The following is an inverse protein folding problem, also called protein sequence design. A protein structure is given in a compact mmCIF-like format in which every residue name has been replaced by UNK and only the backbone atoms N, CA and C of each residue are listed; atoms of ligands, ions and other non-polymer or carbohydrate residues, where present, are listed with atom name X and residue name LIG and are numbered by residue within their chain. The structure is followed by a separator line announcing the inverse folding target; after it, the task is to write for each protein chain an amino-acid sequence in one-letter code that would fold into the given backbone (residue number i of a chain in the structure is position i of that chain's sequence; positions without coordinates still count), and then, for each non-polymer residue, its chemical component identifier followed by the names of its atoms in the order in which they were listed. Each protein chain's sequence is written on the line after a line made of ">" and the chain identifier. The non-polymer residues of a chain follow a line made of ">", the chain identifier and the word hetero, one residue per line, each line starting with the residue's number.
data_IF_747960378264
#
_entry.id   IF_747960378264
#
_cell.length_a   1.000
_cell.length_b   1.000
_cell.length_c   1.000
_cell.angle_alpha   90.00
_cell.angle_beta   90.00
_cell.angle_gamma   90.00
#
_symmetry.space_group_name_H-M   'P 1'
#
loop_
_entity.id
_entity.type
_entity.pdbx_description
1 polymer ?
#
# COMPACT_ATOMS: atom_id res chain seq x y z
N UNK A 1 -20.85 2.00 14.04
CA UNK A 1 -19.97 2.39 13.52
C UNK A 1 -20.30 3.46 14.23
N UNK A 2 -18.86 3.73 15.33
CA UNK A 2 -18.59 4.77 15.88
C UNK A 2 -18.33 6.29 15.01
N UNK A 3 -18.24 7.19 15.72
CA UNK A 3 -17.97 8.75 14.83
C UNK A 3 -16.35 9.19 14.60
N UNK A 4 -15.32 7.64 14.52
CA UNK A 4 -13.83 7.61 14.32
C UNK A 4 -13.95 7.24 12.55
N UNK A 5 -15.07 6.70 12.06
CA UNK A 5 -14.85 6.12 10.51
C UNK A 5 -14.90 6.56 9.72
N UNK A 6 -14.21 7.91 9.49
CA UNK A 6 -14.77 9.02 8.83
C UNK A 6 -13.34 9.60 8.09
N UNK A 7 -12.85 9.63 6.96
CA UNK A 7 -12.06 9.91 6.19
C UNK A 7 -12.05 11.08 5.39
N UNK A 8 -10.70 11.67 5.25
CA UNK A 8 -10.36 13.13 4.25
C UNK A 8 -11.09 14.12 4.53
N UNK A 9 -11.37 15.04 3.46
CA UNK A 9 -12.55 16.49 3.55
C UNK A 9 -13.17 16.29 3.30
N UNK A 10 -14.83 15.79 4.13
CA UNK A 10 -15.82 16.00 4.29
C UNK A 10 -16.73 17.15 4.27
N UNK A 11 -16.04 18.28 4.17
CA UNK A 11 -16.67 19.67 4.62
C UNK A 11 -16.93 20.27 3.05
N UNK A 12 -16.29 19.72 1.64
CA UNK A 12 -16.40 19.49 0.30
C UNK A 12 -16.97 18.68 -0.13
N UNK A 13 -18.54 19.63 -0.91
CA UNK A 13 -19.28 17.91 -1.33
C UNK A 13 -18.65 17.40 -2.57
N UNK A 14 -18.26 15.84 -2.39
CA UNK A 14 -17.43 14.89 -3.77
C UNK A 14 -16.49 15.05 -3.44
N UNK A 15 -15.74 15.85 -3.00
CA UNK A 15 -14.25 15.48 -2.44
C UNK A 15 -13.27 14.51 -2.60
N UNK A 16 -14.35 13.63 -1.77
CA UNK A 16 -14.49 11.89 -1.14
C UNK A 16 -14.92 11.02 -1.53
N UNK A 17 -14.70 9.48 -1.61
CA UNK A 17 -15.16 9.07 -2.08
C UNK A 17 -16.69 8.72 -1.27
N UNK A 18 -17.26 8.12 -1.29
CA UNK A 18 -18.83 8.11 -0.30
C UNK A 18 -18.74 7.01 0.70
N UNK A 19 -17.61 6.02 0.54
CA UNK A 19 -17.38 5.27 1.65
C UNK A 19 -16.45 5.97 2.91
N UNK A 20 -15.98 7.06 2.17
CA UNK A 20 -14.95 7.73 3.67
C UNK A 20 -15.91 8.44 4.39
N UNK A 21 -16.90 8.73 3.90
CA UNK A 21 -18.21 9.50 4.94
C UNK A 21 -19.34 8.42 5.91
N UNK A 22 -18.59 7.68 6.23
CA UNK A 22 -18.91 6.11 6.82
C UNK A 22 -20.78 5.47 6.63
N UNK A 23 -20.83 6.00 5.17
CA UNK A 23 -22.02 5.77 4.24
C UNK A 23 -22.09 3.76 4.69
N UNK A 24 -22.89 3.21 4.88
CA UNK A 24 -23.13 1.87 4.54
C UNK A 24 -22.53 1.55 3.18
N UNK A 25 -21.57 0.68 3.11
CA UNK A 25 -21.23 -0.11 1.59
C UNK A 25 -21.11 -1.50 1.55
N UNK A 26 -21.53 -2.05 0.45
CA UNK A 26 -21.82 -3.71 0.45
C UNK A 26 -20.24 -4.27 0.15
N UNK A 27 -19.34 -3.20 -0.41
CA UNK A 27 -17.98 -3.51 -0.91
C UNK A 27 -16.83 -3.28 0.73
N UNK A 28 -17.39 -2.09 1.26
CA UNK A 28 -16.31 -1.88 2.30
C UNK A 28 -16.66 -2.43 3.79
N UNK A 29 -15.74 -2.86 4.58
CA UNK A 29 -15.78 -3.65 5.85
C UNK A 29 -14.54 -3.02 6.53
N UNK A 30 -14.70 -3.40 7.89
CA UNK A 30 -13.74 -2.81 9.16
C UNK A 30 -12.25 -3.15 8.73
N UNK A 31 -11.93 -4.49 7.57
CA UNK A 31 -10.59 -4.42 7.50
C UNK A 31 -10.09 -3.57 6.23
N UNK A 32 -10.92 -2.90 5.35
CA UNK A 32 -10.49 -2.38 4.24
C UNK A 32 -10.24 -0.99 5.24
N UNK A 33 -11.43 -0.46 6.13
CA UNK A 33 -11.11 1.47 6.69
C UNK A 33 -9.47 1.00 7.37
N UNK A 34 -9.16 -0.15 8.54
CA UNK A 34 -7.91 0.04 9.15
C UNK A 34 -6.73 -0.54 7.60
N UNK A 35 -7.10 -0.60 6.84
CA UNK A 35 -6.09 -1.04 5.76
C UNK A 35 -5.63 0.37 5.34
N UNK A 36 -6.59 0.93 4.89
CA UNK A 36 -6.65 2.29 4.74
C UNK A 36 -5.82 3.42 5.19
N UNK A 37 -6.10 3.22 6.71
CA UNK A 37 -5.24 4.19 7.81
C UNK A 37 -3.85 3.77 8.11
N UNK A 38 -4.18 2.94 8.10
CA UNK A 38 -2.33 1.96 8.11
C UNK A 38 -1.28 2.17 6.74
N UNK A 39 -1.74 2.12 5.46
CA UNK A 39 -1.14 2.51 4.38
C UNK A 39 -0.94 3.80 4.24
N UNK A 40 -1.68 4.52 4.43
CA UNK A 40 -1.85 5.97 4.52
C UNK A 40 -0.46 6.79 5.29
N UNK A 41 -0.85 6.01 6.37
CA UNK A 41 0.47 6.48 7.46
C UNK A 41 1.68 5.84 7.03
N UNK A 42 1.60 5.02 6.35
CA UNK A 42 3.22 4.11 5.83
C UNK A 42 3.63 5.42 4.88
N UNK A 43 2.60 5.35 4.05
CA UNK A 43 3.10 6.42 2.71
C UNK A 43 3.51 7.73 2.83
N UNK A 44 3.08 8.41 3.72
CA UNK A 44 2.94 9.40 4.46
C UNK A 44 4.38 9.27 5.15
N UNK A 45 4.72 8.68 5.92
CA UNK A 45 6.33 8.14 7.06
C UNK A 45 7.23 8.10 5.94
N UNK A 46 7.17 7.22 4.77
CA UNK A 46 8.09 6.24 4.51
C UNK A 46 8.46 6.88 2.84
N UNK A 47 6.72 7.57 1.93
CA UNK A 47 7.34 7.84 0.44
C UNK A 47 7.61 9.61 0.22
N UNK A 48 6.71 9.98 0.78
CA UNK A 48 6.37 11.42 0.64
C UNK A 48 7.17 12.52 0.56
N UNK A 49 8.54 12.27 1.30
CA UNK A 49 9.84 12.75 0.80
C UNK A 49 10.71 12.91 0.43
N UNK A 50 10.92 11.21 0.15
CA UNK A 50 11.80 10.41 -0.91
C UNK A 50 11.31 10.13 -2.66
N UNK A 51 10.20 10.55 -2.07
CA UNK A 51 9.49 10.13 -3.64
C UNK A 51 10.52 10.82 -5.03
N UNK A 52 10.91 12.05 -5.29
CA UNK A 52 11.39 12.89 -6.12
C UNK A 52 12.76 12.73 -6.38
N UNK A 53 13.37 12.46 -5.66
CA UNK A 53 15.15 11.84 -5.51
C UNK A 53 15.21 10.39 -6.12
N UNK A 54 14.04 9.46 -5.69
CA UNK A 54 13.77 8.07 -6.21
C UNK A 54 14.12 8.05 -7.41
N UNK A 55 13.13 9.21 -8.06
CA UNK A 55 12.14 9.81 -9.61
C UNK A 55 14.10 10.27 -10.46
N UNK A 56 14.55 10.92 -9.55
CA UNK A 56 15.96 11.62 -10.31
C UNK A 56 16.79 10.20 -10.27
N UNK A 57 17.34 9.66 -9.19
CA UNK A 57 18.04 8.76 -8.89
C UNK A 57 17.67 7.32 -9.79
N UNK A 58 16.37 6.96 -10.03
CA UNK A 58 15.97 5.72 -10.67
C UNK A 58 16.04 4.73 -9.79
N UNK A 59 16.25 4.62 -8.36
CA UNK A 59 16.29 3.41 -7.56
C UNK A 59 15.71 4.14 -6.27
N UNK A 60 14.81 3.38 -5.97
CA UNK A 60 14.52 2.91 -4.78
C UNK A 60 15.52 2.52 -3.38
N UNK A 61 15.34 3.20 -2.56
CA UNK A 61 16.96 3.06 -1.45
C UNK A 61 16.54 1.68 -0.72
N UNK A 62 17.37 0.90 -0.98
CA UNK A 62 17.78 -0.34 -0.18
C UNK A 62 16.43 -0.67 1.17
N UNK A 63 17.28 0.03 1.95
CA UNK A 63 16.50 0.24 3.62
C UNK A 63 15.17 0.59 3.37
N UNK A 64 14.50 1.39 2.46
CA UNK A 64 12.90 1.29 1.92
C UNK A 64 12.05 0.14 1.86
N UNK A 65 12.80 -0.34 0.94
CA UNK A 65 12.73 -2.01 0.46
C UNK A 65 12.58 -2.64 1.04
N UNK A 66 13.27 -3.05 2.24
CA UNK A 66 13.67 -3.63 3.29
C UNK A 66 12.45 -3.45 4.34
N UNK A 67 11.89 -1.83 4.83
CA UNK A 67 10.89 -1.76 5.76
C UNK A 67 9.44 -2.05 4.99
N UNK A 68 9.45 -1.80 4.15
CA UNK A 68 8.28 -2.37 3.30
C UNK A 68 8.13 -4.17 2.93
N UNK A 69 8.92 -4.63 3.00
CA UNK A 69 8.93 -6.22 3.52
C UNK A 69 8.96 -6.65 4.54
N UNK A 70 9.17 -5.61 5.69
CA UNK A 70 9.19 -6.28 7.25
C UNK A 70 7.64 -5.62 7.46
N UNK A 71 7.26 -4.07 6.88
CA UNK A 71 6.11 -4.07 7.08
C UNK A 71 4.45 -4.93 6.44
N UNK A 72 5.09 -5.89 5.48
CA UNK A 72 4.10 -6.51 4.94
C UNK A 72 3.83 -6.27 3.83
N UNK A 73 4.04 -5.39 3.12
CA UNK A 73 4.06 -4.85 1.67
C UNK A 73 4.04 -5.57 0.31
N UNK A 74 5.04 -6.51 0.55
CA UNK A 74 5.47 -7.40 -0.57
C UNK A 74 4.23 -8.86 -1.37
N UNK A 75 4.01 -8.97 -0.11
CA UNK A 75 2.65 -10.14 -0.77
C UNK A 75 1.63 -9.54 -1.49
N UNK A 76 0.94 -8.39 -0.90
CA UNK A 76 -0.41 -7.87 -1.73
C UNK A 76 0.41 -6.87 -2.70
N UNK A 77 1.04 -6.34 -2.75
CA UNK A 77 2.29 -6.16 -4.19
C UNK A 77 2.14 -7.41 -5.71
N UNK A 78 2.47 -8.86 -4.80
CA UNK A 78 2.67 -9.86 -5.77
C UNK A 78 1.67 -10.01 -5.98
N UNK A 79 0.81 -10.77 -4.76
CA UNK A 79 -0.84 -11.41 -4.99
C UNK A 79 -1.79 -10.52 -5.65
N UNK A 80 -2.05 -9.01 -5.93
CA UNK A 80 -3.10 -8.50 -6.04
C UNK A 80 -4.29 -8.57 -5.67
N UNK A 81 -5.04 -9.06 -5.84
CA UNK A 81 -6.83 -9.94 -5.53
C UNK A 81 -6.89 -10.51 -4.64
N UNK A 82 -5.77 -11.52 -4.84
CA UNK A 82 -5.64 -12.78 -3.67
C UNK A 82 -4.67 -12.84 -3.53
N UNK A 83 -4.17 -13.07 -2.08
CA UNK A 83 -2.68 -13.85 -1.55
C UNK A 83 -3.33 -15.31 -0.82
N UNK A 84 -2.64 -16.07 -1.61
CA UNK A 84 -2.49 -17.80 -1.15
C UNK A 84 -1.94 -17.79 0.52
N UNK A 85 -3.01 -18.49 0.85
CA UNK A 85 -2.04 -18.78 2.73
C UNK A 85 -0.70 -19.55 2.70
N UNK A 86 -0.56 -19.62 2.11
CA UNK A 86 0.68 -20.48 2.09
C UNK A 86 1.54 -19.71 1.88
N UNK A 87 1.98 -18.33 1.43
CA UNK A 87 2.70 -17.25 1.72
C UNK A 87 3.05 -16.63 2.55
N UNK A 88 2.12 -16.47 3.16
CA UNK A 88 1.78 -15.95 4.87
C UNK A 88 2.70 -16.58 6.08
N UNK A 89 3.19 -17.86 5.27
CA UNK A 89 4.26 -18.48 6.34
C UNK A 89 5.63 -17.61 6.22
N UNK A 90 5.85 -17.05 5.41
CA UNK A 90 7.33 -16.40 5.23
C UNK A 90 7.37 -15.03 5.18
N UNK A 91 6.46 -14.14 4.85
CA UNK A 91 5.68 -12.92 5.54
C UNK A 91 4.45 -12.59 5.57
N UNK A 92 4.45 -11.10 6.39
CA UNK A 92 2.68 -10.84 6.81
C UNK A 92 2.10 -10.04 5.93
N UNK A 93 1.00 -9.59 5.72
CA UNK A 93 0.38 -8.88 5.05
C UNK A 93 -0.07 -7.50 6.00
N UNK A 94 0.26 -6.23 5.21
CA UNK A 94 0.23 -5.03 6.21
C UNK A 94 -1.50 -5.17 6.71
N UNK A 95 -1.15 -4.20 7.76
CA UNK A 95 -2.08 -4.24 8.59
C UNK A 95 -3.12 -5.39 9.29
N UNK A 96 -1.92 -6.37 9.44
CA UNK A 96 -2.75 -7.65 10.09
C UNK A 96 -3.55 -8.47 9.41
N UNK A 97 -3.65 -8.40 7.96
CA UNK A 97 -5.01 -8.89 7.61
C UNK A 97 -4.83 -10.05 7.22
N UNK A 98 -5.95 -11.35 7.82
CA UNK A 98 -5.47 -12.54 6.96
C UNK A 98 -5.94 -12.55 5.82
N UNK A 99 -5.16 -13.90 4.94
CA UNK A 99 -5.52 -13.77 3.87
C UNK A 99 -6.70 -13.86 3.23
N UNK A 100 -7.96 -14.90 4.02
CA UNK A 100 -9.18 -15.31 3.67
C UNK A 100 -9.72 -13.75 4.07
N UNK A 101 -9.30 -12.58 4.73
CA UNK A 101 -10.30 -11.90 4.56
C UNK A 101 -9.65 -11.15 3.22
N UNK A 102 -8.56 -10.99 3.11
CA UNK A 102 -7.71 -10.15 1.68
C UNK A 102 -8.94 -10.37 0.36
N UNK A 103 -9.16 -9.07 -0.56
CA UNK A 103 -10.08 -9.27 -1.05
C UNK A 103 -9.52 -7.41 -2.15
N UNK A 104 -10.05 -7.90 -3.39
CA UNK A 104 -9.58 -7.07 -4.67
C UNK A 104 -9.78 -5.51 -4.25
N UNK A 105 -10.56 -5.07 -3.20
CA UNK A 105 -11.03 -3.73 -2.53
C UNK A 105 -9.41 -3.62 -1.75
N UNK A 106 -9.24 -4.56 -0.91
CA UNK A 106 -7.76 -4.18 -0.26
C UNK A 106 -7.02 -3.86 -0.92
N UNK A 107 -6.65 -4.68 -2.22
CA UNK A 107 -5.54 -4.41 -3.24
C UNK A 107 -5.80 -2.91 -4.16
N UNK A 108 -7.16 -2.52 -4.02
CA UNK A 108 -7.32 -1.22 -4.49
C UNK A 108 -7.29 -0.56 -3.72
N UNK A 109 -7.55 -0.19 -2.58
CA UNK A 109 -6.81 0.60 -1.71
C UNK A 109 -5.20 0.98 -1.12
N UNK A 110 -4.75 0.09 -1.11
CA UNK A 110 -3.59 -0.14 -0.91
C UNK A 110 -2.74 0.72 -1.66
N UNK A 111 -3.03 0.11 -3.25
CA UNK A 111 -2.35 0.87 -4.17
C UNK A 111 -2.72 2.46 -4.44
N UNK A 112 -4.13 2.95 -4.21
CA UNK A 112 -4.22 4.05 -3.97
C UNK A 112 -3.97 4.69 -2.99
N UNK A 113 -3.50 4.16 -1.90
CA UNK A 113 -3.00 4.99 -0.37
C UNK A 113 -1.29 5.27 -0.77
N UNK A 114 -0.81 4.30 -1.98
CA UNK A 114 0.76 4.09 -2.07
C UNK A 114 1.44 5.66 -3.00
N UNK A 115 0.05 5.62 -4.14
CA UNK A 115 0.17 6.33 -5.17
C UNK A 115 0.13 8.05 -4.79
N UNK A 116 -0.43 8.50 -3.22
CA UNK A 116 -0.48 9.73 -2.94
C UNK A 116 1.21 10.58 -2.77
N UNK A 117 1.96 9.76 -3.04
CA UNK A 117 3.48 10.22 -3.11
C UNK A 117 3.37 11.18 -4.76
N UNK A 118 2.93 10.58 -5.72
CA UNK A 118 3.03 11.47 -6.73
C UNK A 118 3.59 10.58 -7.77
N UNK A 119 4.66 9.66 -7.78
CA UNK A 119 5.39 9.10 -8.07
C UNK A 119 5.07 7.02 -8.34
N UNK A 120 3.45 7.41 -9.10
CA UNK A 120 2.65 5.96 -8.92
C UNK A 120 3.59 5.26 -10.14
N UNK A 121 4.38 5.70 -11.13
CA UNK A 121 5.22 4.44 -11.60
C UNK A 121 6.30 4.16 -11.28
N UNK A 122 6.80 4.69 -10.45
CA UNK A 122 8.05 4.83 -9.84
C UNK A 122 8.03 3.60 -9.01
N UNK A 123 7.39 3.54 -7.67
CA UNK A 123 6.36 2.83 -6.97
C UNK A 123 6.18 1.38 -7.30
N UNK A 124 5.03 1.27 -7.82
CA UNK A 124 4.57 0.50 -9.05
C UNK A 124 6.06 -0.69 -9.55
N UNK A 125 6.61 0.44 -10.53
CA UNK A 125 7.81 -0.87 -11.21
C UNK A 125 8.72 -1.70 -10.14
N UNK A 126 9.47 -1.02 -8.84
CA UNK A 126 10.61 -1.38 -8.18
C UNK A 126 9.60 -2.14 -7.16
N UNK A 127 8.41 -2.42 -6.73
CA UNK A 127 8.02 -3.18 -5.98
C UNK A 127 7.33 -4.77 -6.71
N UNK A 128 7.34 -4.13 -7.55
CA UNK A 128 6.41 -5.57 -8.72
C UNK A 128 7.84 -6.11 -9.85
N UNK A 129 8.34 -5.69 -10.29
CA UNK A 129 9.71 -5.94 -11.30
C UNK A 129 11.09 -6.42 -10.01
N UNK A 130 11.34 -7.98 -9.71
CA UNK A 130 12.81 -7.83 -9.41
C UNK A 130 13.52 -7.00 -10.37
N UNK A 131 14.64 -6.92 -9.28
CA UNK A 131 16.06 -5.72 -9.74
C UNK A 131 16.23 -5.90 -11.38
N UNK A 132 15.55 -5.25 -11.85
CA UNK A 132 16.26 -5.01 -13.46
C UNK A 132 16.82 -3.79 -13.27
N UNK A 133 16.90 -2.86 -12.30
CA UNK A 133 17.77 -1.83 -12.04
C UNK A 133 18.87 -1.07 -11.12
N UNK A 134 19.11 -2.33 -10.49
CA UNK A 134 20.51 -2.80 -10.07
C UNK A 134 21.15 -2.94 -11.07
N UNK A 135 22.02 -1.95 -11.47
CA UNK A 135 23.16 -2.65 -11.94
C UNK A 135 23.62 -4.00 -11.08
N UNK A 136 24.05 -4.83 -11.95
CA UNK A 136 24.79 -6.60 -11.25
C UNK A 136 26.04 -6.07 -10.52
N UNK A 137 26.40 -5.00 -9.62
CA UNK A 137 27.08 -5.20 -9.28
C UNK A 137 27.70 -6.21 -8.51
N UNK A 138 28.48 -7.20 -8.95
CA UNK A 138 29.27 -8.59 -8.78
C UNK A 138 29.25 -7.94 -7.09
N UNK A 139 28.38 -9.45 -6.40
CA UNK A 139 29.02 -9.82 -4.75
C UNK A 139 30.41 -10.48 -5.43
N UNK A 140 31.52 -10.26 -4.54
CA UNK A 140 32.74 -10.16 -4.86
C UNK A 140 33.14 -11.24 -3.55
#
# INVERSE_FOLDING_TARGET
>A
MTGNDRFGNLSTPFAEPAWYSGLPSPYYKASHLRLREVARKWTETHLMDQAHDWEESGSIDHATYQQAAKDGLILPNIGGIRIPKEWTKHAKIIADIPPEEWDGFHAFILQDELMRCGSAGYIYLNFNHLPTFYPLQKLD
#
